data_IF_455924348346
#
_entry.id   IF_455924348346
#
_cell.length_a   1.000
_cell.length_b   1.000
_cell.length_c   1.000
_cell.angle_alpha   90.00
_cell.angle_beta   90.00
_cell.angle_gamma   90.00
#
_symmetry.space_group_name_H-M   'P 1'
#
loop_
_entity.id
_entity.type
_entity.pdbx_description
1 polymer ?
#
# COMPACT_ATOMS: atom_id res chain seq x y z
N UNK A 1 -39.47 36.29 -26.58
CA UNK A 1 -38.15 36.68 -26.59
C UNK A 1 -37.47 35.98 -25.68
N UNK A 2 -37.06 35.08 -24.52
CA UNK A 2 -35.96 34.01 -25.15
C UNK A 2 -34.80 34.94 -25.16
N UNK A 3 -34.36 35.03 -23.84
CA UNK A 3 -32.76 35.05 -23.46
C UNK A 3 -32.58 34.08 -22.29
N UNK A 4 -32.38 32.54 -22.29
CA UNK A 4 -32.03 31.62 -21.56
C UNK A 4 -30.79 31.52 -21.62
N UNK A 5 -30.63 31.24 -19.85
CA UNK A 5 -29.47 31.21 -19.29
C UNK A 5 -28.56 30.25 -19.24
N UNK A 6 -27.34 30.29 -19.27
CA UNK A 6 -26.57 29.22 -18.76
C UNK A 6 -24.77 29.60 -18.22
N UNK A 7 -24.37 29.94 -17.36
CA UNK A 7 -23.91 29.37 -15.80
C UNK A 7 -22.51 28.47 -16.10
N UNK A 8 -21.70 29.07 -16.01
CA UNK A 8 -20.01 28.80 -15.42
C UNK A 8 -20.20 27.74 -14.24
N UNK A 9 -19.65 26.55 -14.68
CA UNK A 9 -19.28 25.93 -13.50
C UNK A 9 -18.42 24.92 -14.14
N UNK A 10 -17.05 25.19 -13.50
CA UNK A 10 -15.83 24.20 -13.86
C UNK A 10 -16.47 22.58 -14.22
N UNK A 11 -15.64 22.36 -14.94
CA UNK A 11 -15.31 20.47 -15.52
C UNK A 11 -13.45 20.59 -15.19
N UNK A 12 -13.00 19.54 -14.26
CA UNK A 12 -12.18 19.27 -13.84
C UNK A 12 -11.46 17.77 -14.83
N UNK A 13 -10.03 17.59 -15.56
CA UNK A 13 -9.64 16.78 -15.89
C UNK A 13 -9.31 16.86 -17.70
N UNK A 14 -8.41 16.07 -18.47
CA UNK A 14 -7.16 15.49 -17.55
C UNK A 14 -6.18 16.65 -18.57
N UNK A 15 -5.06 16.73 -17.93
CA UNK A 15 -3.43 16.67 -18.89
C UNK A 15 -3.44 15.61 -19.30
N UNK A 16 -3.65 15.64 -20.47
CA UNK A 16 -2.82 14.18 -21.40
C UNK A 16 -1.57 14.40 -21.71
N UNK A 17 -1.30 13.42 -21.37
CA UNK A 17 0.09 12.33 -20.79
C UNK A 17 0.46 12.36 -22.93
N UNK A 18 1.75 12.85 -23.43
CA UNK A 18 2.02 12.96 -24.96
C UNK A 18 1.73 11.10 -24.80
N UNK A 19 0.93 10.47 -25.78
CA UNK A 19 0.89 9.26 -25.93
C UNK A 19 1.71 9.02 -27.14
N UNK A 20 3.08 8.40 -27.30
CA UNK A 20 3.47 8.40 -28.65
C UNK A 20 3.36 7.45 -29.22
N UNK A 21 2.44 6.67 -29.40
CA UNK A 21 1.43 5.65 -29.53
C UNK A 21 0.38 6.74 -30.75
N UNK A 22 -0.16 7.38 -30.09
CA UNK A 22 -1.31 8.41 -31.03
C UNK A 22 -0.22 9.11 -32.14
N UNK A 23 1.01 9.55 -31.73
CA UNK A 23 1.41 10.39 -32.74
C UNK A 23 2.00 9.60 -33.93
N UNK A 24 2.09 8.19 -33.50
CA UNK A 24 2.53 7.39 -34.45
C UNK A 24 1.84 6.77 -35.36
N UNK A 25 0.54 6.57 -34.62
CA UNK A 25 -0.49 6.06 -36.02
C UNK A 25 -0.99 7.22 -36.43
N UNK A 26 -0.95 8.55 -36.10
CA UNK A 26 -1.39 10.03 -37.08
C UNK A 26 0.06 9.87 -37.99
N UNK A 27 0.99 9.41 -37.84
CA UNK A 27 2.06 9.78 -38.63
C UNK A 27 1.98 8.21 -39.88
N UNK A 28 1.75 7.00 -39.57
CA UNK A 28 1.12 6.15 -40.41
C UNK A 28 0.07 6.82 -40.89
N UNK A 29 -1.30 7.40 -40.77
CA UNK A 29 -2.41 7.65 -41.13
C UNK A 29 -1.44 8.52 -42.38
N UNK A 30 -0.85 9.31 -42.11
CA UNK A 30 0.00 10.53 -42.73
C UNK A 30 0.30 9.87 -43.97
N UNK A 31 1.09 9.14 -43.62
CA UNK A 31 2.30 8.02 -44.64
C UNK A 31 0.74 7.40 -45.27
N UNK A 32 0.04 6.41 -44.98
CA UNK A 32 -0.99 5.81 -45.91
C UNK A 32 -1.89 7.20 -47.23
N UNK A 33 -2.08 7.97 -46.64
CA UNK A 33 -2.89 9.56 -47.23
C UNK A 33 -1.67 9.63 -48.30
N UNK A 34 -0.67 10.37 -47.96
CA UNK A 34 0.57 10.62 -48.92
C UNK A 34 0.79 9.35 -49.97
N UNK A 35 0.76 7.80 -49.49
CA UNK A 35 0.80 6.98 -50.52
C UNK A 35 -0.48 6.74 -51.22
N UNK A 36 -1.84 6.76 -50.43
CA UNK A 36 -2.79 7.20 -51.38
C UNK A 36 -3.09 8.18 -52.71
N UNK A 37 -2.48 8.89 -51.98
CA UNK A 37 -2.45 10.15 -53.08
C UNK A 37 -1.27 9.73 -54.00
N UNK A 38 -0.01 9.21 -54.24
CA UNK A 38 0.95 8.71 -54.75
C UNK A 38 0.36 7.65 -55.75
N UNK A 39 -0.40 7.02 -55.21
CA UNK A 39 -1.23 5.54 -55.78
C UNK A 39 -2.40 6.09 -56.82
N UNK A 40 -3.14 7.45 -56.62
CA UNK A 40 -4.27 7.97 -56.82
C UNK A 40 -3.34 8.57 -58.52
N UNK A 41 -1.87 9.31 -58.33
CA UNK A 41 -1.09 10.20 -59.59
C UNK A 41 -0.75 8.79 -60.03
N UNK A 42 -0.57 7.89 -59.61
CA UNK A 42 0.25 6.86 -60.46
C UNK A 42 -0.95 6.14 -61.13
N UNK A 43 -2.35 6.18 -60.59
CA UNK A 43 -3.30 5.40 -61.55
C UNK A 43 -3.62 6.44 -62.52
N UNK A 44 -4.13 7.76 -62.28
CA UNK A 44 -4.21 9.06 -62.94
C UNK A 44 -2.99 9.04 -64.38
N UNK A 45 -1.98 8.54 -64.17
CA UNK A 45 -0.39 8.59 -64.83
C UNK A 45 -0.88 7.59 -65.30
N UNK A 46 -1.25 6.46 -65.33
CA UNK A 46 -1.74 4.71 -65.84
C UNK A 46 -2.25 5.36 -66.73
N UNK A 47 -3.89 5.57 -66.18
CA UNK A 47 -4.69 6.61 -67.05
C UNK A 47 -4.42 6.64 -68.16
N UNK A 48 -3.83 8.18 -68.39
CA UNK A 48 -2.93 8.54 -69.56
C UNK A 48 -2.52 8.21 -70.08
N UNK A 49 -1.23 6.88 -70.04
CA UNK A 49 -0.32 6.06 -70.56
C UNK A 49 -1.21 5.14 -70.85
N UNK A 50 -2.34 4.81 -70.51
CA UNK A 50 -3.40 4.10 -71.07
C UNK A 50 -4.07 4.45 -72.24
N UNK A 51 -4.20 6.11 -72.42
CA UNK A 51 -5.04 6.31 -73.58
C UNK A 51 -3.99 6.95 -74.39
N UNK A 52 -2.65 6.77 -74.09
CA UNK A 52 -1.40 7.14 -75.00
C UNK A 52 -1.13 5.68 -75.82
N UNK A 53 -1.28 4.67 -75.01
CA UNK A 53 -1.26 3.08 -75.52
C UNK A 53 -2.32 2.94 -76.30
N UNK A 54 -3.24 3.26 -75.84
CA UNK A 54 -4.62 2.77 -76.57
C UNK A 54 -4.25 3.70 -78.51
N UNK A 55 -3.42 4.91 -78.38
CA UNK A 55 -3.49 5.53 -79.90
C UNK A 55 -2.01 4.75 -80.72
N UNK A 56 -1.28 3.79 -80.25
CA UNK A 56 -0.06 3.04 -80.51
C UNK A 56 -0.92 1.36 -80.74
N UNK A 57 -1.04 1.39 -82.67
CA UNK A 57 -0.93 -0.18 -82.82
C UNK A 57 -0.20 -0.85 -82.93
N UNK A 58 0.13 -1.34 -81.25
CA UNK A 58 1.02 -2.18 -81.26
C UNK A 58 0.11 -3.10 -79.73
N UNK A 59 -1.35 -2.79 -79.95
CA UNK A 59 -1.56 -3.14 -78.38
C UNK A 59 -2.00 -4.50 -78.75
N UNK A 60 -1.06 -5.59 -79.51
CA UNK A 60 -1.44 -7.08 -79.51
C UNK A 60 -0.69 -7.68 -78.21
N UNK A 61 0.44 -7.41 -77.77
CA UNK A 61 1.72 -8.03 -77.11
C UNK A 61 1.02 -7.14 -75.65
N UNK A 62 0.94 -6.25 -75.29
CA UNK A 62 0.33 -5.19 -74.28
C UNK A 62 -0.97 -5.84 -73.76
N UNK A 63 -2.12 -6.38 -74.31
CA UNK A 63 -3.18 -7.28 -74.23
C UNK A 63 -2.93 -8.47 -73.73
N UNK A 64 -1.79 -9.23 -74.43
CA UNK A 64 -1.72 -10.53 -73.55
C UNK A 64 -1.34 -10.72 -72.57
N UNK A 65 0.39 -9.84 -72.16
CA UNK A 65 0.72 -9.38 -71.05
C UNK A 65 -0.64 -9.11 -69.49
N UNK A 66 -1.68 -8.48 -70.15
CA UNK A 66 -2.83 -7.96 -69.41
C UNK A 66 -3.47 -9.62 -69.00
N UNK A 67 -3.84 -10.51 -70.19
CA UNK A 67 -4.23 -11.47 -69.96
C UNK A 67 -3.19 -12.48 -69.18
N UNK A 68 -2.22 -12.11 -68.97
CA UNK A 68 -1.67 -13.10 -68.58
C UNK A 68 -1.17 -13.04 -66.70
N UNK A 69 -1.35 -11.59 -66.50
CA UNK A 69 -1.18 -10.82 -65.20
C UNK A 69 -3.11 -11.50 -64.64
N UNK A 70 -4.07 -10.97 -65.43
CA UNK A 70 -5.24 -11.36 -64.72
C UNK A 70 -5.32 -12.76 -64.60
N UNK A 71 -4.90 -13.48 -65.01
CA UNK A 71 -4.52 -15.14 -65.06
C UNK A 71 -3.78 -15.77 -64.03
N UNK A 72 -2.97 -14.89 -63.88
CA UNK A 72 -1.85 -15.48 -62.60
C UNK A 72 -2.79 -15.12 -61.33
N UNK A 73 -3.34 -13.30 -61.25
CA UNK A 73 -3.71 -12.82 -60.15
C UNK A 73 -4.78 -13.73 -59.45
N UNK A 74 -5.32 -14.17 -60.40
CA UNK A 74 -7.18 -15.40 -60.37
C UNK A 74 -6.29 -16.36 -59.79
N UNK A 75 -5.64 -17.40 -60.30
CA UNK A 75 -4.55 -18.38 -59.73
C UNK A 75 -3.98 -18.29 -58.06
N UNK A 76 -3.67 -16.67 -58.14
CA UNK A 76 -3.10 -16.35 -56.58
C UNK A 76 -4.21 -16.24 -55.83
N UNK A 77 -5.01 -15.79 -56.26
CA UNK A 77 -6.54 -15.50 -55.54
C UNK A 77 -7.37 -16.89 -54.79
N UNK A 78 -7.64 -18.16 -55.74
CA UNK A 78 -7.66 -18.74 -55.23
C UNK A 78 -6.78 -20.09 -54.52
N UNK A 79 -5.60 -19.38 -54.30
CA UNK A 79 -4.78 -19.68 -53.29
C UNK A 79 -4.84 -19.20 -52.27
N UNK A 80 -4.48 -18.10 -52.32
CA UNK A 80 -5.14 -17.23 -51.03
C UNK A 80 -6.51 -17.49 -50.13
N UNK A 81 -7.09 -17.67 -50.97
CA UNK A 81 -8.73 -18.28 -50.68
C UNK A 81 -8.58 -19.82 -49.81
N UNK A 82 -8.15 -20.98 -50.64
CA UNK A 82 -7.48 -22.26 -49.75
C UNK A 82 -6.58 -21.80 -48.38
N UNK A 83 -5.41 -21.61 -48.11
CA UNK A 83 -4.51 -21.03 -47.21
C UNK A 83 -5.25 -20.13 -46.61
N UNK A 84 -6.74 -18.98 -46.71
CA UNK A 84 -7.02 -18.90 -45.58
C UNK A 84 -7.96 -19.36 -44.82
N UNK A 85 -8.99 -20.49 -45.63
CA UNK A 85 -9.81 -21.52 -45.01
C UNK A 85 -9.05 -21.92 -44.58
N UNK A 86 -7.65 -22.68 -44.49
CA UNK A 86 -6.82 -23.96 -43.59
C UNK A 86 -6.68 -22.94 -42.57
N UNK A 87 -6.12 -21.77 -42.24
CA UNK A 87 -5.72 -21.06 -41.30
C UNK A 87 -6.76 -20.38 -40.59
N UNK A 88 -8.22 -20.68 -40.61
CA UNK A 88 -9.38 -20.21 -40.48
C UNK A 88 -9.54 -21.93 -39.71
N UNK A 89 -9.37 -22.70 -40.16
CA UNK A 89 -9.93 -24.13 -39.37
C UNK A 89 -9.32 -24.24 -37.91
N UNK A 90 -7.42 -23.83 -38.71
CA UNK A 90 -6.49 -23.97 -37.44
C UNK A 90 -6.89 -22.93 -36.38
N UNK A 91 -6.94 -21.77 -36.20
CA UNK A 91 -7.46 -20.87 -35.93
C UNK A 91 -8.87 -21.18 -34.86
N UNK A 92 -9.59 -21.89 -35.28
CA UNK A 92 -10.84 -22.40 -34.43
C UNK A 92 -10.27 -23.69 -33.62
N UNK A 93 -9.16 -24.65 -34.12
CA UNK A 93 -8.55 -25.50 -33.67
C UNK A 93 -8.49 -25.13 -32.23
N UNK A 94 -7.23 -24.29 -32.81
CA UNK A 94 -6.64 -23.89 -31.26
C UNK A 94 -7.08 -23.01 -30.45
N UNK A 95 -7.91 -22.18 -31.12
CA UNK A 95 -9.09 -21.17 -30.18
C UNK A 95 -10.14 -22.37 -28.80
N UNK A 96 -10.44 -23.35 -29.54
CA UNK A 96 -11.27 -24.63 -29.06
C UNK A 96 -10.51 -24.88 -27.73
N UNK A 97 -9.22 -25.62 -28.35
CA UNK A 97 -8.68 -25.79 -27.15
C UNK A 97 -8.46 -25.25 -26.23
N UNK A 98 -7.46 -23.82 -26.10
CA UNK A 98 -7.28 -23.01 -25.43
C UNK A 98 -8.85 -22.59 -24.55
N UNK A 99 -9.48 -22.22 -25.00
CA UNK A 99 -10.92 -21.72 -24.51
C UNK A 99 -11.50 -23.15 -23.14
N UNK A 100 -11.30 -24.66 -23.63
CA UNK A 100 -11.73 -25.72 -23.00
C UNK A 100 -10.24 -25.22 -21.57
N UNK A 101 -9.15 -25.70 -21.93
CA UNK A 101 -8.79 -25.55 -20.85
C UNK A 101 -8.30 -23.99 -20.36
N UNK A 102 -8.46 -22.90 -20.85
CA UNK A 102 -9.15 -21.73 -19.89
C UNK A 102 -10.13 -21.62 -18.80
N UNK A 103 -11.19 -22.33 -19.64
CA UNK A 103 -12.52 -22.81 -18.58
C UNK A 103 -12.23 -23.85 -17.88
N UNK A 104 -11.69 -24.75 -18.16
CA UNK A 104 -11.10 -25.95 -16.99
C UNK A 104 -10.63 -25.49 -15.91
N UNK A 105 -9.69 -24.77 -16.15
CA UNK A 105 -8.69 -24.10 -14.99
C UNK A 105 -9.76 -23.20 -13.92
N UNK A 106 -10.35 -22.09 -15.47
CA UNK A 106 -11.25 -21.27 -13.94
C UNK A 106 -12.34 -21.85 -12.93
N UNK A 107 -12.92 -22.60 -13.61
CA UNK A 107 -13.84 -23.41 -13.28
C UNK A 107 -13.38 -24.29 -12.08
N UNK A 108 -12.28 -25.27 -11.89
CA UNK A 108 -11.17 -25.07 -10.71
C UNK A 108 -11.22 -24.80 -10.06
N UNK A 109 -10.17 -23.32 -9.98
CA UNK A 109 -10.33 -22.27 -9.04
C UNK A 109 -11.25 -21.89 -8.75
N UNK A 110 -12.38 -21.48 -9.08
CA UNK A 110 -14.17 -21.32 -8.75
C UNK A 110 -14.55 -22.47 -7.53
N UNK A 111 -13.95 -23.36 -8.14
CA UNK A 111 -13.97 -24.56 -7.37
C UNK A 111 -13.05 -25.18 -5.78
N UNK A 112 -11.91 -24.59 -6.24
CA UNK A 112 -11.02 -24.56 -4.89
C UNK A 112 -11.59 -23.46 -3.99
N UNK A 113 -11.91 -22.34 -4.37
CA UNK A 113 -12.23 -21.02 -3.65
C UNK A 113 -13.68 -21.21 -2.60
N UNK A 114 -14.70 -22.08 -3.64
CA UNK A 114 -15.91 -22.14 -2.93
C UNK A 114 -15.57 -23.28 -2.01
N UNK A 115 -14.74 -24.53 -1.94
CA UNK A 115 -14.19 -25.51 -0.92
C UNK A 115 -13.56 -24.69 -0.12
N UNK A 116 -12.72 -24.00 -0.13
CA UNK A 116 -11.94 -23.32 1.18
C UNK A 116 -13.03 -22.85 1.96
N UNK A 117 -13.58 -21.84 1.25
CA UNK A 117 -15.27 -21.42 2.15
C UNK A 117 -15.52 -22.33 3.16
N UNK A 118 -15.68 -23.38 2.13
CA UNK A 118 -16.86 -24.31 2.73
C UNK A 118 -16.20 -25.42 4.13
N UNK A 119 -14.79 -25.19 3.92
CA UNK A 119 -13.97 -25.98 5.06
C UNK A 119 -13.60 -24.91 5.79
N UNK A 120 -13.65 -23.91 5.51
CA UNK A 120 -13.39 -22.86 6.62
C UNK A 120 -14.55 -23.04 7.71
N UNK A 121 -15.72 -23.32 7.35
CA UNK A 121 -17.13 -22.97 7.94
C UNK A 121 -17.12 -24.31 8.48
N UNK A 122 -17.13 -25.32 7.95
CA UNK A 122 -17.05 -26.39 8.87
C UNK A 122 -16.01 -26.97 9.73
N UNK A 123 -14.55 -26.71 9.51
CA UNK A 123 -13.44 -26.73 9.93
C UNK A 123 -14.14 -26.22 11.56
N UNK A 124 -14.28 -24.43 11.36
CA UNK A 124 -15.09 -23.52 12.52
C UNK A 124 -15.69 -24.38 13.36
N UNK A 125 -16.99 -25.08 12.90
CA UNK A 125 -18.17 -25.93 13.77
C UNK A 125 -17.83 -26.95 14.26
N UNK A 126 -16.58 -27.57 13.35
CA UNK A 126 -16.14 -28.80 14.05
C UNK A 126 -15.13 -28.63 15.18
N UNK A 127 -14.18 -27.75 15.32
CA UNK A 127 -13.53 -27.15 16.30
C UNK A 127 -14.13 -26.61 17.68
N UNK A 128 -15.24 -25.83 17.38
CA UNK A 128 -16.35 -25.96 18.21
C UNK A 128 -16.58 -26.98 19.21
N UNK A 129 -17.11 -28.22 18.42
CA UNK A 129 -17.63 -29.32 19.16
C UNK A 129 -16.54 -30.23 19.66
N UNK A 130 -15.18 -30.16 19.15
CA UNK A 130 -14.15 -31.09 19.38
C UNK A 130 -13.29 -30.31 20.48
N UNK A 131 -13.04 -28.96 20.71
CA UNK A 131 -12.17 -28.49 21.79
C UNK A 131 -13.13 -27.86 23.17
N UNK A 132 -13.02 -28.95 23.91
CA UNK A 132 -13.98 -28.33 25.06
C UNK A 132 -14.01 -27.01 25.98
N UNK A 133 -15.20 -26.00 26.15
CA UNK A 133 -15.04 -24.78 26.54
C UNK A 133 -14.17 -24.59 27.88
N UNK A 134 -13.55 -25.44 28.17
CA UNK A 134 -12.76 -25.56 29.31
C UNK A 134 -11.07 -25.34 28.87
N UNK A 135 -10.71 -26.02 27.71
CA UNK A 135 -9.66 -26.13 27.39
C UNK A 135 -9.29 -24.56 27.00
N UNK A 136 -10.35 -23.86 25.67
CA UNK A 136 -10.41 -22.78 25.22
C UNK A 136 -10.49 -21.47 26.59
N UNK A 137 -11.19 -21.53 28.02
CA UNK A 137 -10.67 -21.20 28.87
C UNK A 137 -9.33 -21.06 29.76
N UNK A 138 -9.00 -22.11 29.34
CA UNK A 138 -7.74 -22.40 30.38
C UNK A 138 -6.51 -21.92 29.02
N UNK A 139 -6.34 -21.73 27.76
CA UNK A 139 -5.55 -21.32 26.96
C UNK A 139 -6.10 -19.25 26.98
N UNK A 140 -7.07 -19.09 27.36
CA UNK A 140 -7.51 -17.74 27.49
C UNK A 140 -6.87 -17.06 28.83
N UNK A 141 -6.67 -18.15 29.73
CA UNK A 141 -6.41 -17.65 31.14
C UNK A 141 -4.69 -17.71 31.28
N UNK A 142 -4.45 -18.80 30.65
CA UNK A 142 -2.95 -18.55 30.51
C UNK A 142 -2.27 -17.89 29.63
N UNK A 143 -3.01 -16.91 28.71
CA UNK A 143 -2.48 -16.27 27.70
C UNK A 143 -2.63 -14.82 28.82
N UNK A 144 -3.51 -14.56 29.46
CA UNK A 144 -3.69 -13.76 30.56
C UNK A 144 -1.95 -13.84 31.42
N UNK A 145 -2.05 -14.80 31.64
CA UNK A 145 -0.99 -15.01 32.84
C UNK A 145 0.56 -14.98 32.11
N UNK A 146 0.48 -15.23 30.72
CA UNK A 146 1.85 -15.51 30.41
C UNK A 146 1.93 -13.39 30.29
N UNK A 147 0.65 -12.60 29.43
CA UNK A 147 0.97 -11.24 29.60
C UNK A 147 1.40 -10.62 30.54
N UNK A 148 1.14 -11.24 32.21
CA UNK A 148 0.79 -10.76 33.33
C UNK A 148 2.61 -10.82 33.73
N UNK A 149 3.17 -12.01 33.30
CA UNK A 149 4.61 -12.41 33.45
C UNK A 149 5.56 -11.82 32.36
N UNK A 150 5.31 -11.58 31.13
CA UNK A 150 5.74 -10.31 30.26
C UNK A 150 6.01 -9.01 30.93
N UNK A 151 5.21 -8.85 31.31
CA UNK A 151 5.04 -7.32 31.92
C UNK A 151 5.90 -7.16 33.01
N UNK A 152 6.30 -8.14 34.33
CA UNK A 152 6.59 -8.20 35.63
C UNK A 152 7.61 -8.19 35.19
N UNK A 153 8.03 -9.20 34.20
CA UNK A 153 10.05 -9.30 33.57
C UNK A 153 10.18 -7.92 32.86
N UNK A 154 9.17 -7.40 32.25
CA UNK A 154 9.74 -6.17 31.17
C UNK A 154 9.48 -5.07 32.58
N UNK A 155 8.89 -5.14 33.45
CA UNK A 155 9.16 -4.12 34.56
C UNK A 155 10.55 -4.47 35.03
N UNK A 156 10.68 -5.86 35.67
CA UNK A 156 12.21 -5.87 36.57
C UNK A 156 13.14 -5.49 35.59
N UNK A 157 13.04 -5.52 34.06
CA UNK A 157 14.46 -5.19 33.65
C UNK A 157 14.48 -3.99 33.33
N UNK A 158 13.02 -3.24 33.54
CA UNK A 158 13.30 -1.73 33.31
C UNK A 158 13.80 -1.38 34.19
N UNK A 159 13.19 -1.92 35.73
CA UNK A 159 14.23 -1.21 37.29
C UNK A 159 15.26 -1.52 36.96
N UNK A 160 15.90 -2.68 36.56
CA UNK A 160 17.16 -3.05 36.87
C UNK A 160 18.10 -1.91 35.71
N UNK A 161 17.38 -1.81 34.38
CA UNK A 161 18.03 -0.72 33.94
C UNK A 161 18.55 0.91 34.46
N UNK A 162 17.32 1.01 34.76
CA UNK A 162 16.81 2.29 35.88
C UNK A 162 18.43 2.85 36.90
N UNK A 163 18.15 1.33 37.54
CA UNK A 163 19.08 1.32 39.33
C UNK A 163 20.68 1.67 38.67
N UNK A 164 20.78 1.60 37.27
CA UNK A 164 22.53 1.47 36.62
C UNK A 164 22.57 3.09 36.47
N UNK A 165 21.36 3.80 36.17
CA UNK A 165 21.55 5.48 36.28
C UNK A 165 22.21 5.86 37.64
N UNK A 166 23.42 6.42 37.46
CA UNK A 166 23.86 7.32 38.00
C UNK A 166 23.34 9.40 38.22
N UNK A 167 23.65 9.74 39.28
CA UNK A 167 23.31 11.36 38.94
C UNK A 167 23.85 12.03 38.12
N UNK A 168 24.67 11.71 37.35
CA UNK A 168 25.52 11.87 36.82
C UNK A 168 24.94 11.68 34.62
N UNK A 169 24.01 10.80 35.14
CA UNK A 169 23.44 10.73 33.77
C UNK A 169 22.15 11.39 33.75
N UNK A 170 21.73 12.37 33.96
CA UNK A 170 20.69 12.93 33.65
C UNK A 170 20.16 13.12 32.68
N UNK A 171 20.80 12.61 31.38
CA UNK A 171 20.34 12.90 30.00
C UNK A 171 19.79 11.88 29.72
N UNK A 172 20.36 10.44 30.30
CA UNK A 172 20.22 9.11 30.09
C UNK A 172 18.52 8.69 29.59
N UNK A 173 18.20 7.80 28.83
CA UNK A 173 16.72 7.75 28.56
C UNK A 173 16.51 6.83 29.47
N UNK A 174 14.78 7.00 30.69
CA UNK A 174 14.53 5.88 31.06
C UNK A 174 13.81 4.94 30.99
N UNK A 175 13.81 3.63 31.74
CA UNK A 175 13.26 2.73 30.76
C UNK A 175 11.57 2.95 31.37
N UNK A 176 10.60 2.75 30.30
CA UNK A 176 9.30 2.83 30.76
C UNK A 176 9.13 1.75 31.21
N UNK A 177 7.75 1.97 32.64
CA UNK A 177 7.62 0.78 32.87
C UNK A 177 5.98 0.78 32.56
N UNK A 178 5.45 -0.65 32.19
CA UNK A 178 4.16 -1.23 31.91
C UNK A 178 3.01 -1.06 33.13
N UNK A 179 2.51 0.12 32.34
CA UNK A 179 0.72 -0.40 33.43
C UNK A 179 0.20 -1.76 33.51
N UNK A 180 -0.64 -1.66 34.56
CA UNK A 180 -1.67 -3.22 34.45
C UNK A 180 -2.67 -3.62 33.01
N UNK A 181 -2.52 -1.94 32.35
CA UNK A 181 -3.23 -2.18 31.02
C UNK A 181 -2.15 -2.35 30.14
N UNK A 182 -1.12 -2.99 30.43
CA UNK A 182 -0.14 -3.20 29.68
C UNK A 182 0.61 -1.91 28.31
N UNK A 183 0.18 -1.09 28.64
CA UNK A 183 0.13 0.76 28.21
C UNK A 183 1.34 1.37 28.93
N UNK A 184 1.88 2.14 28.54
CA UNK A 184 2.93 3.57 29.28
C UNK A 184 2.11 4.73 29.08
N UNK A 185 2.38 4.89 30.36
CA UNK A 185 1.44 6.11 30.95
C UNK A 185 1.81 7.44 29.77
N UNK A 186 0.93 8.23 29.91
CA UNK A 186 1.75 9.52 29.03
C UNK A 186 2.38 10.59 29.70
N UNK A 187 2.08 10.30 31.34
CA UNK A 187 3.15 11.70 31.72
C UNK A 187 4.61 10.61 32.02
N UNK A 188 4.72 9.58 31.42
CA UNK A 188 6.04 8.61 32.24
C UNK A 188 7.11 9.95 31.33
N UNK A 189 8.10 10.57 32.35
CA UNK A 189 9.32 11.11 31.72
C UNK A 189 10.44 10.36 30.73
N UNK A 190 10.91 11.01 29.80
CA UNK A 190 11.95 10.38 28.56
C UNK A 190 13.16 10.53 29.31
N UNK A 191 13.62 10.87 30.48
CA UNK A 191 15.37 11.25 31.09
C UNK A 191 14.28 11.79 32.72
N UNK A 192 15.87 11.62 33.58
CA UNK A 192 15.45 11.91 34.78
C UNK A 192 15.58 13.78 35.43
N UNK A 193 15.99 14.27 33.73
CA UNK A 193 16.21 15.87 34.01
C UNK A 193 14.25 16.48 33.77
N UNK A 194 13.61 15.55 32.95
CA UNK A 194 12.44 15.87 32.78
C UNK A 194 11.47 15.61 33.89
N UNK A 195 11.29 14.09 34.73
CA UNK A 195 11.40 13.62 35.88
C UNK A 195 11.56 14.84 36.86
N UNK A 196 12.76 15.38 36.92
CA UNK A 196 12.72 16.69 38.17
C UNK A 196 12.12 17.82 37.76
N UNK A 197 12.31 18.29 36.52
CA UNK A 197 11.45 19.16 36.09
C UNK A 197 9.73 19.26 35.90
N UNK A 198 9.02 18.06 36.77
CA UNK A 198 7.85 17.95 36.63
C UNK A 198 6.81 18.96 37.92
N UNK A 199 5.58 19.11 37.24
CA UNK A 199 4.80 19.49 38.51
C UNK A 199 4.16 18.62 39.47
N UNK A 200 4.13 19.18 40.41
CA UNK A 200 3.49 18.34 41.81
C UNK A 200 2.15 18.01 41.29
N UNK A 201 1.49 18.30 40.60
CA UNK A 201 -0.07 17.61 39.75
C UNK A 201 0.44 16.71 38.93
N UNK A 202 1.32 16.66 38.22
CA UNK A 202 1.29 15.84 37.44
C UNK A 202 2.34 14.56 38.05
N UNK A 203 3.15 15.09 38.84
CA UNK A 203 3.97 13.42 39.32
C UNK A 203 2.61 12.80 40.46
N UNK A 204 1.56 13.46 40.84
CA UNK A 204 0.61 12.62 41.62
C UNK A 204 0.12 12.27 41.19
N UNK A 205 -0.46 12.53 39.78
CA UNK A 205 -1.51 11.50 39.03
C UNK A 205 -0.57 10.65 38.23
N UNK A 206 0.98 10.45 38.07
CA UNK A 206 1.78 9.73 37.64
C UNK A 206 1.94 8.50 39.04
N UNK A 207 1.96 8.84 40.32
CA UNK A 207 1.59 8.15 40.79
C UNK A 207 0.34 7.18 41.17
N UNK A 208 -0.61 7.96 41.28
CA UNK A 208 -2.03 7.55 40.94
C UNK A 208 -2.64 6.32 40.06
N UNK A 209 -1.48 6.83 38.67
CA UNK A 209 -1.89 5.99 37.41
C UNK A 209 -0.72 4.31 37.80
N UNK A 210 0.20 4.76 38.86
CA UNK A 210 1.07 2.98 39.07
C UNK A 210 0.61 2.86 40.17
N UNK A 211 -0.28 2.89 40.77
CA UNK A 211 -1.19 2.58 41.90
C UNK A 211 0.02 2.77 43.33
N UNK A 212 0.63 3.42 43.47
CA UNK A 212 1.55 4.25 44.58
C UNK A 212 0.85 5.74 45.42
N UNK A 213 0.84 5.00 46.72
CA UNK A 213 0.11 6.17 47.35
C UNK A 213 1.32 7.86 47.34
N UNK A 214 0.04 8.48 46.95
CA UNK A 214 0.70 10.22 46.89
C UNK A 214 0.64 10.79 47.90
N UNK A 215 1.38 11.56 48.26
CA UNK A 215 1.97 12.62 49.56
C UNK A 215 1.42 13.88 48.77
N UNK A 216 1.14 15.29 49.35
CA UNK A 216 1.05 16.18 49.58
C UNK A 216 2.77 17.09 48.88
N UNK A 217 3.64 16.77 49.03
CA UNK A 217 4.92 16.93 49.09
C UNK A 217 5.17 16.54 47.47
N UNK A 218 5.69 17.59 46.54
CA UNK A 218 6.31 17.13 45.00
C UNK A 218 7.47 16.06 45.54
N UNK A 219 8.35 16.89 46.68
CA UNK A 219 9.87 16.18 46.56
C UNK A 219 9.37 14.86 47.10
N UNK A 220 8.08 14.54 47.80
CA UNK A 220 8.19 13.26 48.45
C UNK A 220 7.56 12.17 47.36
N UNK A 221 6.68 12.38 46.78
CA UNK A 221 5.97 12.02 45.28
C UNK A 221 7.01 11.72 44.08
N UNK A 222 8.07 12.57 43.89
CA UNK A 222 9.73 12.21 43.50
C UNK A 222 10.39 11.16 43.49
N UNK A 223 10.21 11.06 44.73
CA UNK A 223 11.47 10.14 45.87
C UNK A 223 10.72 8.76 45.84
N UNK A 224 9.51 8.50 45.59
CA UNK A 224 8.64 7.41 45.95
C UNK A 224 8.49 6.69 44.08
N UNK A 225 8.63 7.52 43.57
CA UNK A 225 8.51 6.96 42.03
C UNK A 225 9.59 6.91 41.77
N UNK A 226 10.87 7.81 41.72
CA UNK A 226 12.20 6.71 41.86
C UNK A 226 12.42 5.54 42.48
N UNK A 227 12.04 5.49 44.01
CA UNK A 227 11.98 4.19 44.27
C UNK A 227 11.74 3.62 43.71
N UNK A 228 10.23 3.61 42.96
CA UNK A 228 9.54 2.44 42.49
C UNK A 228 9.86 2.17 40.64
N UNK A 229 10.94 2.79 40.23
CA UNK A 229 11.36 2.79 38.88
C UNK A 229 12.88 2.47 39.27
N UNK A 230 13.10 1.88 40.34
CA UNK A 230 14.70 1.28 40.32
C UNK A 230 15.75 2.51 40.42
N UNK A 231 15.28 3.79 40.44
CA UNK A 231 16.55 4.35 40.57
C UNK A 231 16.99 4.65 42.12
N UNK A 232 18.90 4.70 42.50
CA UNK A 232 19.38 4.65 43.44
C UNK A 232 19.32 5.67 44.41
N UNK A 233 18.92 6.51 43.88
CA UNK A 233 19.49 8.39 44.53
C UNK A 233 17.68 8.79 45.16
N UNK A 234 18.07 9.98 45.72
CA UNK A 234 16.61 10.74 45.73
C UNK A 234 17.45 11.67 46.10
N UNK A 235 16.18 12.71 45.74
CA UNK A 235 16.26 14.21 46.16
C UNK A 235 16.16 14.14 47.20
N UNK A 236 17.42 15.24 47.68
CA UNK A 236 17.56 15.67 49.42
C UNK A 236 16.64 17.13 49.44
N UNK A 237 15.59 17.48 50.40
CA UNK A 237 14.99 18.49 50.36
C UNK A 237 16.28 19.64 50.37
N UNK A 238 15.92 20.71 49.70
CA UNK A 238 16.66 21.79 49.54
C UNK A 238 16.31 22.60 50.93
N UNK A 239 16.73 22.65 52.37
CA UNK A 239 16.38 23.19 53.15
C UNK A 239 16.62 24.62 52.68
N UNK A 240 15.08 25.66 52.71
CA UNK A 240 15.56 26.97 52.60
C UNK A 240 16.18 27.39 53.83
N UNK A 241 17.12 28.08 53.52
CA UNK A 241 18.36 28.52 54.47
C UNK A 241 17.53 29.52 55.43
N UNK A 242 17.11 29.11 56.51
CA UNK A 242 16.53 30.43 57.66
C UNK A 242 17.80 31.34 58.08
N UNK A 243 18.05 32.21 57.30
CA UNK A 243 19.04 32.84 57.78
C UNK A 243 18.51 33.68 59.15
N UNK A 244 18.47 33.16 60.36
CA UNK A 244 18.18 33.85 61.38
C UNK A 244 18.92 35.03 61.39
N UNK A 245 17.84 36.33 61.19
CA UNK A 245 18.83 37.66 61.77
C UNK A 245 18.47 37.67 63.24
N UNK A 246 19.57 36.82 63.59
CA UNK A 246 20.05 37.14 65.18
C UNK A 246 20.79 38.85 65.40
N UNK A 247 20.05 39.86 65.61
CA UNK A 247 21.36 41.21 65.62
C UNK A 247 20.76 41.66 67.46
N UNK A 248 22.22 40.89 67.55
CA UNK A 248 22.43 41.18 69.07
C UNK A 248 23.57 42.44 69.52
N UNK A 249 23.01 43.44 69.85
CA UNK A 249 23.77 44.40 70.83
C UNK A 249 24.79 45.67 70.69
N UNK A 250 24.17 46.53 71.08
CA UNK A 250 25.57 47.72 70.98
C UNK A 250 25.02 49.06 70.43
N UNK A 251 24.11 50.54 70.93
CA UNK A 251 24.56 51.26 72.89
C UNK A 251 23.70 51.43 73.14
#
# INVERSE_FOLDING_TARGET
MTDDKESTVGTIGPAAIPNPEIEHVREVIVKMKETLGSLGINFDSLGDQTAKVATIPSGMETNQEILAVQRHMSRQRRKQDENIEEIKKLLREVAQEQIVEHLRNSVADQVLEIIDDFVEEEVRKQLDEIIPVELQNQVVEQKRQLEEVRRSLHNSEARRANALLRSTHMTDALHKLLLPSGMVSADFPDNLGELFAMDGPQAKRLLEEYGIDASESREKNLNRFMQFIGVSYQMVPSQASSIGGSSIAGI
#
